data_IF_818975067187
#
_entry.id   IF_818975067187
#
_cell.length_a   1.000
_cell.length_b   1.000
_cell.length_c   1.000
_cell.angle_alpha   90.00
_cell.angle_beta   90.00
_cell.angle_gamma   90.00
#
_symmetry.space_group_name_H-M   'P 1'
#
loop_
_entity.id
_entity.type
_entity.pdbx_description
1 polymer ?
#
# COMPACT_ATOMS: atom_id res chain seq x y z
N UNK A 1 31.24 10.73 57.23
CA UNK A 1 31.59 10.60 55.45
C UNK A 1 30.30 10.29 55.15
N UNK A 2 29.52 11.32 54.38
CA UNK A 2 27.99 11.15 54.14
C UNK A 2 28.16 11.63 52.30
N UNK A 3 27.93 10.79 51.91
CA UNK A 3 27.93 10.49 50.28
C UNK A 3 26.67 11.11 49.51
N UNK A 4 26.93 12.56 49.15
CA UNK A 4 26.17 13.46 48.23
C UNK A 4 25.44 12.83 47.30
N UNK A 5 24.23 11.68 46.86
CA UNK A 5 23.85 11.25 45.79
C UNK A 5 23.10 12.19 45.06
N UNK A 6 23.77 12.26 43.87
CA UNK A 6 23.76 13.68 43.11
C UNK A 6 23.05 12.98 41.70
N UNK A 7 21.28 13.46 42.14
CA UNK A 7 20.05 12.58 40.82
C UNK A 7 20.39 13.82 39.68
N UNK A 8 21.11 12.95 38.77
CA UNK A 8 20.86 13.68 37.36
C UNK A 8 19.25 13.51 36.71
N UNK A 9 18.60 14.56 36.75
CA UNK A 9 17.45 14.31 36.25
C UNK A 9 17.78 14.84 34.61
N UNK A 10 17.46 13.48 33.86
CA UNK A 10 17.46 13.37 32.24
C UNK A 10 16.18 14.24 31.63
N UNK A 11 16.19 15.31 31.71
CA UNK A 11 15.12 15.99 30.36
C UNK A 11 15.10 15.70 29.36
N UNK A 12 14.24 14.40 29.14
CA UNK A 12 14.01 14.20 27.57
C UNK A 12 13.39 15.39 26.86
N UNK A 13 14.09 16.44 26.05
CA UNK A 13 13.30 16.97 25.24
C UNK A 13 12.36 16.24 23.78
N UNK A 14 11.05 16.17 24.18
CA UNK A 14 10.48 15.53 22.94
C UNK A 14 10.63 16.81 21.67
N UNK A 15 11.08 16.94 20.83
CA UNK A 15 11.11 17.43 19.58
C UNK A 15 9.83 17.55 18.98
N UNK A 16 9.46 18.94 18.35
CA UNK A 16 7.99 19.28 17.99
C UNK A 16 7.75 18.49 16.64
N UNK A 17 6.74 18.17 16.48
CA UNK A 17 6.59 17.50 14.97
C UNK A 17 7.08 18.47 13.76
N UNK A 18 7.58 18.08 12.51
CA UNK A 18 7.70 18.75 11.83
C UNK A 18 6.83 18.57 10.39
N UNK A 19 6.80 19.62 9.87
CA UNK A 19 5.22 19.49 8.65
C UNK A 19 5.08 18.29 8.00
N UNK A 20 6.38 17.58 7.76
CA UNK A 20 6.27 16.35 7.07
C UNK A 20 5.53 15.52 8.17
N UNK A 21 6.00 15.41 9.07
CA UNK A 21 5.57 14.34 9.86
C UNK A 21 3.98 14.38 10.53
N UNK A 22 3.29 15.75 10.40
CA UNK A 22 2.40 16.63 10.66
C UNK A 22 0.94 15.72 9.47
N UNK A 23 1.85 16.24 8.02
CA UNK A 23 1.01 15.81 6.95
C UNK A 23 0.95 14.33 7.01
N UNK A 24 2.09 13.71 7.00
CA UNK A 24 2.39 12.04 6.89
C UNK A 24 1.05 11.73 8.28
N UNK A 25 0.78 12.35 9.46
CA UNK A 25 0.01 11.89 10.55
C UNK A 25 -1.12 12.21 9.86
N UNK A 26 -1.39 12.93 9.31
CA UNK A 26 -2.67 13.55 8.47
C UNK A 26 -3.28 12.38 8.10
N UNK A 27 -2.34 11.87 6.40
CA UNK A 27 -2.56 10.94 5.63
C UNK A 27 -2.71 9.44 6.41
N UNK A 28 -2.22 9.14 7.44
CA UNK A 28 -2.37 7.89 8.36
C UNK A 28 -3.76 7.79 8.70
N UNK A 29 -4.66 9.04 9.31
CA UNK A 29 -5.74 8.90 10.09
C UNK A 29 -6.65 8.97 8.58
N UNK A 30 -6.24 9.35 7.48
CA UNK A 30 -7.30 9.19 6.18
C UNK A 30 -7.20 8.00 5.42
N UNK A 31 -6.05 7.58 5.58
CA UNK A 31 -5.83 5.96 4.89
C UNK A 31 -6.44 4.63 5.82
N UNK A 32 -6.61 5.33 6.91
CA UNK A 32 -8.13 4.54 7.76
C UNK A 32 -9.49 3.96 7.17
N UNK A 33 -9.71 4.93 6.83
CA UNK A 33 -11.00 5.66 6.58
C UNK A 33 -11.39 5.26 5.24
N UNK A 34 -10.08 5.63 4.39
CA UNK A 34 -9.82 4.99 2.54
C UNK A 34 -10.03 3.33 2.76
N UNK A 35 -9.03 2.92 3.60
CA UNK A 35 -9.23 1.08 3.68
C UNK A 35 -10.31 0.56 4.11
N UNK A 36 -11.11 1.20 5.36
CA UNK A 36 -12.55 0.19 5.46
C UNK A 36 -13.57 0.34 4.64
N UNK A 37 -13.77 1.53 4.07
CA UNK A 37 -14.78 2.19 2.52
C UNK A 37 -14.05 1.32 1.51
N UNK A 38 -13.09 0.94 1.24
CA UNK A 38 -12.57 0.16 0.02
C UNK A 38 -12.97 -1.55 0.46
N UNK A 39 -12.85 -1.73 1.63
CA UNK A 39 -13.33 -2.92 1.91
C UNK A 39 -14.80 -3.34 2.21
N UNK A 40 -15.48 -2.47 2.48
CA UNK A 40 -17.02 -2.29 2.52
C UNK A 40 -17.72 -2.36 0.86
N UNK A 41 -17.24 -1.19 0.04
CA UNK A 41 -17.16 -1.52 -1.38
C UNK A 41 -17.08 -2.59 -1.82
N UNK A 42 -16.24 -3.34 -1.53
CA UNK A 42 -15.84 -4.78 -2.03
C UNK A 42 -16.72 -5.95 -1.28
N UNK A 43 -17.49 -6.33 -0.24
CA UNK A 43 -18.47 -7.40 0.36
C UNK A 43 -19.34 -6.78 0.01
N UNK A 44 -19.75 -5.71 -0.67
CA UNK A 44 -21.15 -5.30 -1.26
C UNK A 44 -22.04 -4.11 -0.17
N UNK A 45 -21.59 -3.64 0.67
CA UNK A 45 -21.84 -2.99 1.49
C UNK A 45 -22.07 -0.80 1.74
N UNK A 46 -22.48 -0.62 0.67
CA UNK A 46 -22.00 0.76 -0.35
C UNK A 46 -22.77 1.41 1.03
N UNK A 47 -23.89 1.61 1.79
CA UNK A 47 -24.41 2.44 3.05
C UNK A 47 -22.94 2.58 3.92
N UNK A 48 -22.57 1.25 4.74
CA UNK A 48 -21.39 1.73 5.38
C UNK A 48 -20.17 2.35 4.54
N UNK A 49 -19.66 1.71 3.38
CA UNK A 49 -18.65 2.75 2.73
C UNK A 49 -18.99 4.08 2.74
N UNK A 50 -20.18 4.28 2.46
CA UNK A 50 -20.52 5.80 2.66
C UNK A 50 -20.54 6.47 3.15
N UNK A 51 -20.49 6.28 4.87
CA UNK A 51 -19.96 6.65 5.57
C UNK A 51 -18.34 7.02 6.12
N UNK A 52 -17.78 5.84 6.24
CA UNK A 52 -16.36 6.20 5.67
C UNK A 52 -15.75 6.83 4.59
N UNK A 53 -16.57 7.25 3.45
CA UNK A 53 -16.31 7.79 3.02
C UNK A 53 -16.67 9.50 2.69
N UNK A 54 -17.56 9.67 3.39
CA UNK A 54 -17.83 10.91 4.06
C UNK A 54 -17.00 11.36 5.42
N UNK A 55 -16.16 10.73 6.05
CA UNK A 55 -15.51 10.77 7.04
C UNK A 55 -14.21 10.70 6.03
N UNK A 56 -13.46 10.33 5.24
CA UNK A 56 -12.72 10.05 4.35
C UNK A 56 -12.43 11.66 3.90
N UNK A 57 -13.62 12.00 2.90
CA UNK A 57 -13.45 13.60 2.68
C UNK A 57 -13.50 14.52 3.44
N UNK A 58 -14.14 14.58 4.63
CA UNK A 58 -13.73 15.52 6.06
C UNK A 58 -12.22 15.72 6.45
N UNK A 59 -11.70 14.92 6.27
CA UNK A 59 -10.42 14.17 6.71
C UNK A 59 -9.72 14.95 5.49
N UNK A 60 -9.52 14.49 4.24
CA UNK A 60 -8.98 15.27 3.10
C UNK A 60 -9.10 16.53 2.88
N UNK A 61 -10.43 17.22 3.17
CA UNK A 61 -10.25 18.58 3.01
C UNK A 61 -10.24 19.30 4.33
N UNK A 62 -9.85 18.56 5.61
CA UNK A 62 -8.92 19.33 6.77
C UNK A 62 -7.38 19.61 6.03
N UNK A 63 -6.93 18.34 5.83
CA UNK A 63 -5.32 18.31 5.35
C UNK A 63 -5.22 18.99 4.27
N UNK A 64 -6.46 19.20 3.11
CA UNK A 64 -6.05 20.24 1.96
C UNK A 64 -5.89 21.49 2.20
N UNK A 65 -6.78 22.19 3.67
CA UNK A 65 -6.64 23.83 4.42
C UNK A 65 -5.55 23.95 4.97
N UNK A 66 -5.22 23.05 5.21
CA UNK A 66 -3.67 22.83 6.31
C UNK A 66 -2.47 22.54 4.99
N UNK A 67 -2.05 22.08 4.27
CA UNK A 67 -1.15 21.99 3.46
C UNK A 67 -1.54 22.57 2.17
N UNK A 68 -2.75 22.67 1.19
CA UNK A 68 -2.43 23.21 0.38
C UNK A 68 -1.16 23.95 -0.42
N UNK A 69 -1.45 25.22 0.17
CA UNK A 69 -0.99 26.36 0.38
C UNK A 69 0.42 26.63 0.89
N UNK A 70 0.64 25.28 1.55
CA UNK A 70 1.41 25.43 2.83
C UNK A 70 1.62 24.23 2.68
N UNK A 71 2.89 23.59 1.86
CA UNK A 71 3.13 21.93 1.29
C UNK A 71 4.21 22.12 2.63
N UNK A 72 4.56 20.57 3.13
CA UNK A 72 5.79 20.46 3.58
C UNK A 72 7.28 21.02 2.75
N UNK A 73 8.01 20.82 3.86
CA UNK A 73 9.62 21.29 3.17
C UNK A 73 9.69 20.32 1.95
N UNK A 74 9.21 18.56 2.01
CA UNK A 74 10.07 17.89 0.94
C UNK A 74 9.25 18.30 -0.58
N UNK A 75 8.18 19.32 -0.24
CA UNK A 75 7.35 19.15 -1.11
C UNK A 75 6.86 20.49 -1.62
N UNK A 76 8.11 21.33 -1.27
CA UNK A 76 7.68 23.06 -1.50
C UNK A 76 7.80 23.06 -2.53
N UNK A 77 8.55 22.33 -3.35
CA UNK A 77 8.85 22.75 -5.35
C UNK A 77 8.16 21.74 -5.95
N UNK A 78 6.90 20.95 -5.69
CA UNK A 78 6.26 20.58 -6.40
C UNK A 78 5.28 21.12 -7.04
N UNK A 79 5.64 21.24 -8.43
CA UNK A 79 4.39 22.28 -8.88
C UNK A 79 3.29 21.93 -9.05
N UNK A 80 3.10 20.16 -8.90
CA UNK A 80 2.26 19.38 -9.22
C UNK A 80 1.32 19.35 -8.10
N UNK A 81 1.58 19.81 -6.37
CA UNK A 81 1.58 19.41 -5.37
C UNK A 81 -0.25 19.75 -5.14
N UNK A 82 -0.46 21.00 -5.54
CA UNK A 82 -2.06 21.70 -4.84
C UNK A 82 -3.31 20.71 -5.87
N UNK A 83 -2.34 20.35 -7.08
CA UNK A 83 -3.34 19.88 -8.02
C UNK A 83 -3.30 18.45 -7.83
N UNK A 84 -2.56 17.84 -7.55
CA UNK A 84 -2.29 16.23 -6.69
C UNK A 84 -3.20 15.88 -5.31
N UNK A 85 -3.15 16.84 -4.85
CA UNK A 85 -4.60 17.19 -3.54
C UNK A 85 -5.84 17.07 -4.11
N UNK A 86 -6.18 18.42 -4.95
CA UNK A 86 -7.35 18.27 -5.41
C UNK A 86 -8.08 17.02 -5.86
N UNK A 87 -7.04 16.86 -7.16
CA UNK A 87 -7.49 15.65 -7.88
C UNK A 87 -8.16 14.45 -6.74
N UNK A 88 -7.03 14.30 -5.88
CA UNK A 88 -7.43 12.94 -4.85
C UNK A 88 -9.01 13.54 -4.31
N UNK A 89 -9.02 14.90 -4.40
CA UNK A 89 -10.42 15.19 -2.86
C UNK A 89 -11.47 15.08 -3.58
N UNK A 90 -11.48 15.38 -5.09
CA UNK A 90 -12.74 15.34 -6.52
C UNK A 90 -12.90 13.68 -6.54
N UNK A 91 -11.88 12.93 -6.20
CA UNK A 91 -12.33 11.29 -6.43
C UNK A 91 -12.78 10.50 -5.12
N UNK A 92 -12.20 11.46 -4.18
CA UNK A 92 -13.08 10.91 -2.43
C UNK A 92 -14.51 11.40 -3.20
N UNK A 93 -14.87 12.10 -3.19
CA UNK A 93 -16.04 12.99 -3.27
C UNK A 93 -17.40 12.69 -4.63
N UNK A 94 -16.58 11.92 -5.31
CA UNK A 94 -17.30 11.56 -6.50
C UNK A 94 -17.61 9.77 -6.18
N UNK A 95 -16.41 8.90 -5.30
CA UNK A 95 -16.50 7.82 -5.07
C UNK A 95 -17.46 7.61 -4.10
N UNK A 96 -17.82 8.48 -3.17
CA UNK A 96 -18.95 9.03 -1.95
C UNK A 96 -19.79 8.97 -2.64
N UNK A 97 -20.47 9.96 -3.81
CA UNK A 97 -21.34 10.26 -3.68
C UNK A 97 -21.72 9.20 -5.13
N UNK A 98 -21.35 8.26 -5.37
CA UNK A 98 -21.49 6.73 -6.44
C UNK A 98 -21.67 5.72 -5.14
N UNK A 99 -21.54 5.43 -3.96
CA UNK A 99 -21.78 4.96 -2.77
C UNK A 99 -23.09 5.47 -1.97
N UNK A 100 -23.34 6.51 -2.35
CA UNK A 100 -24.45 7.19 -1.33
C UNK A 100 -25.72 6.15 -2.13
N UNK A 101 -25.63 6.71 -3.99
CA UNK A 101 -26.37 5.90 -4.95
C UNK A 101 -26.27 4.49 -4.87
N UNK A 102 -25.66 3.73 -4.35
CA UNK A 102 -25.11 2.13 -4.40
C UNK A 102 -24.72 1.87 -5.72
N UNK A 103 -24.05 2.47 -6.41
CA UNK A 103 -23.07 2.24 -7.84
C UNK A 103 -21.61 1.44 -7.37
N UNK A 104 -22.04 0.75 -6.64
CA UNK A 104 -20.35 0.21 -6.21
C UNK A 104 -18.71 0.04 -6.82
N UNK A 105 -19.59 -0.44 -8.34
CA UNK A 105 -18.44 -0.26 -9.00
C UNK A 105 -17.76 0.58 -9.65
N UNK A 106 -18.28 1.68 -9.60
CA UNK A 106 -18.14 3.17 -9.87
C UNK A 106 -17.32 3.82 -9.04
N UNK A 107 -18.30 3.75 -7.48
CA UNK A 107 -17.55 3.87 -6.15
C UNK A 107 -16.33 3.76 -6.26
N UNK A 108 -15.70 2.88 -6.83
CA UNK A 108 -14.49 1.46 -6.84
C UNK A 108 -13.56 2.39 -7.43
N UNK A 109 -13.95 2.41 -9.15
CA UNK A 109 -13.15 3.16 -9.97
C UNK A 109 -12.75 4.60 -9.66
N UNK A 110 -13.59 5.22 -8.97
CA UNK A 110 -12.64 6.73 -8.41
C UNK A 110 -11.46 6.54 -7.10
N UNK A 111 -12.02 5.04 -6.28
CA UNK A 111 -10.80 5.14 -5.27
C UNK A 111 -9.47 4.57 -5.92
N UNK A 112 -9.75 3.52 -6.34
CA UNK A 112 -8.40 2.41 -7.01
C UNK A 112 -7.28 3.51 -7.58
N UNK A 113 -7.66 4.59 -7.93
CA UNK A 113 -6.46 5.74 -8.44
C UNK A 113 -5.45 6.54 -7.11
N UNK A 114 -6.06 6.50 -6.33
CA UNK A 114 -5.67 7.60 -5.21
C UNK A 114 -4.34 6.60 -4.91
N UNK A 115 -4.30 5.82 -4.44
CA UNK A 115 -2.78 4.91 -4.13
C UNK A 115 -1.53 5.19 -4.93
N UNK A 116 -2.16 5.58 -6.19
CA UNK A 116 -1.22 5.40 -7.35
C UNK A 116 -0.58 6.98 -7.12
N UNK A 117 -1.94 8.18 -7.16
CA UNK A 117 -1.82 9.46 -7.25
C UNK A 117 -0.84 9.53 -5.44
N UNK A 118 -1.09 9.19 -4.94
CA UNK A 118 0.16 9.35 -3.96
C UNK A 118 1.72 8.59 -3.60
N UNK A 119 1.35 7.76 -4.23
CA UNK A 119 3.01 6.78 -4.79
C UNK A 119 3.72 7.67 -5.36
N UNK A 120 2.98 8.40 -6.64
CA UNK A 120 3.54 9.16 -7.53
C UNK A 120 4.17 10.89 -6.62
N UNK A 121 2.79 11.20 -6.04
CA UNK A 121 3.41 12.40 -5.65
C UNK A 121 4.66 12.05 -4.67
N UNK A 122 4.69 10.85 -4.04
CA UNK A 122 5.90 10.55 -2.99
C UNK A 122 7.08 10.58 -3.93
N UNK A 123 6.91 9.54 -4.87
CA UNK A 123 7.95 9.25 -5.68
C UNK A 123 8.84 10.45 -6.76
N UNK A 124 8.20 11.95 -6.80
CA UNK A 124 8.63 12.72 -7.68
C UNK A 124 8.74 13.74 -6.90
N UNK A 125 9.09 13.74 -5.81
CA UNK A 125 9.81 14.36 -4.53
C UNK A 125 10.79 13.45 -3.82
N UNK A 126 11.14 12.72 -4.37
CA UNK A 126 12.18 11.81 -3.67
C UNK A 126 11.99 11.18 -2.53
N UNK A 127 10.62 11.07 -1.99
CA UNK A 127 9.85 10.31 -1.07
C UNK A 127 9.72 8.30 -1.59
N UNK A 128 10.27 7.88 -0.42
CA UNK A 128 9.92 6.50 -0.81
C UNK A 128 9.43 5.66 0.86
N UNK A 129 8.34 5.49 1.12
CA UNK A 129 7.32 4.52 2.21
C UNK A 129 7.33 3.41 1.89
N UNK A 130 6.94 2.46 3.05
CA UNK A 130 6.14 1.10 2.66
C UNK A 130 5.02 0.93 2.06
N UNK A 131 4.31 1.57 2.12
CA UNK A 131 2.83 1.87 1.51
C UNK A 131 3.45 2.01 -0.41
N UNK A 132 4.43 2.55 -0.58
CA UNK A 132 4.83 2.94 -2.30
C UNK A 132 5.45 1.53 -2.40
N UNK A 133 6.39 0.25 -1.60
CA UNK A 133 6.39 -0.58 -1.49
C UNK A 133 5.41 -1.64 -1.90
N UNK A 134 4.97 -1.55 -0.65
CA UNK A 134 3.33 -2.17 -1.07
C UNK A 134 2.80 -2.16 -1.91
N UNK A 135 2.45 -1.03 -2.85
CA UNK A 135 1.64 -0.50 -3.56
C UNK A 135 2.36 -1.21 -4.97
N UNK A 136 4.10 -1.36 -5.22
CA UNK A 136 4.71 -1.88 -6.55
C UNK A 136 4.42 -3.46 -5.90
N UNK A 137 4.89 -3.92 -4.95
CA UNK A 137 4.20 -5.34 -4.90
C UNK A 137 3.15 -5.61 -5.24
N UNK A 138 1.80 -5.23 -5.10
CA UNK A 138 0.34 -5.07 -5.26
C UNK A 138 0.64 -5.42 -6.86
N UNK A 139 0.85 -4.41 -7.77
CA UNK A 139 0.92 -4.26 -8.98
C UNK A 139 1.92 -5.03 -10.12
N UNK A 140 2.76 -5.69 -9.08
CA UNK A 140 3.68 -6.79 -9.29
C UNK A 140 2.84 -8.19 -9.59
N UNK A 141 2.08 -8.51 -8.52
CA UNK A 141 1.91 -9.38 -7.94
C UNK A 141 0.29 -9.83 -9.03
N UNK A 142 -0.47 -8.71 -9.45
CA UNK A 142 -1.33 -8.08 -10.15
C UNK A 142 -0.82 -8.92 -11.39
N UNK A 143 0.19 -8.30 -11.77
CA UNK A 143 0.73 -8.64 -13.08
C UNK A 143 1.06 -10.18 -13.39
N UNK A 144 1.90 -10.88 -12.24
CA UNK A 144 2.08 -12.11 -12.19
C UNK A 144 0.70 -13.07 -11.72
N UNK A 145 -0.60 -12.82 -11.56
CA UNK A 145 -1.46 -13.59 -11.24
C UNK A 145 -2.68 -13.38 -12.68
N UNK A 146 -2.23 -12.81 -13.59
CA UNK A 146 -2.98 -13.08 -15.01
C UNK A 146 -2.57 -14.73 -14.70
N UNK A 147 -1.70 -15.24 -14.61
CA UNK A 147 -1.23 -16.61 -15.02
C UNK A 147 -2.06 -17.72 -14.10
N UNK A 148 -2.91 -17.53 -12.70
CA UNK A 148 -3.71 -18.01 -12.11
C UNK A 148 -4.82 -18.37 -13.35
N UNK A 149 -5.65 -17.65 -14.21
CA UNK A 149 -5.93 -17.80 -14.92
C UNK A 149 -5.96 -18.16 -16.45
N UNK A 150 -4.72 -17.80 -16.50
CA UNK A 150 -4.14 -18.52 -18.34
C UNK A 150 -2.45 -19.22 -17.88
N UNK A 151 -2.65 -19.62 -17.59
CA UNK A 151 -1.50 -20.85 -17.46
C UNK A 151 -0.32 -20.79 -18.73
N UNK A 152 1.19 -20.96 -18.10
CA UNK A 152 1.69 -20.37 -19.32
C UNK A 152 1.89 -21.56 -20.54
N UNK A 153 2.00 -21.40 -22.01
CA UNK A 153 1.98 -22.43 -22.68
C UNK A 153 3.56 -23.31 -22.49
N UNK A 154 3.71 -24.07 -21.49
CA UNK A 154 4.97 -24.70 -21.72
C UNK A 154 5.71 -24.88 -23.07
N UNK A 155 4.63 -25.11 -24.24
CA UNK A 155 5.98 -25.20 -25.68
C UNK A 155 6.18 -23.68 -26.21
N UNK A 156 5.72 -22.59 -25.36
CA UNK A 156 6.12 -21.52 -25.78
C UNK A 156 7.47 -20.70 -24.96
N UNK A 157 8.48 -20.81 -25.44
CA UNK A 157 9.82 -19.87 -24.68
C UNK A 157 9.04 -18.64 -24.08
N UNK A 158 8.71 -18.11 -25.12
CA UNK A 158 8.52 -16.57 -24.52
C UNK A 158 7.40 -16.18 -23.56
N UNK A 159 5.92 -17.04 -23.12
CA UNK A 159 5.77 -17.47 -22.48
C UNK A 159 5.98 -17.63 -21.30
N UNK A 160 6.62 -19.09 -20.89
CA UNK A 160 8.02 -19.29 -19.84
C UNK A 160 8.72 -18.45 -19.31
N UNK A 161 9.29 -17.17 -20.30
CA UNK A 161 10.43 -16.40 -20.06
C UNK A 161 9.37 -14.88 -18.72
N UNK A 162 8.09 -15.03 -19.73
CA UNK A 162 7.67 -14.13 -19.15
C UNK A 162 6.99 -14.24 -17.53
N UNK A 163 6.38 -15.77 -17.67
CA UNK A 163 6.00 -15.99 -16.27
C UNK A 163 6.78 -15.91 -15.15
N UNK A 164 8.36 -16.47 -15.73
CA UNK A 164 9.43 -16.15 -14.91
C UNK A 164 9.98 -15.05 -14.53
N UNK A 165 9.93 -13.95 -15.54
CA UNK A 165 10.23 -12.50 -15.17
C UNK A 165 9.32 -12.18 -14.24
N UNK A 166 7.98 -12.17 -14.52
CA UNK A 166 7.34 -11.24 -13.76
C UNK A 166 7.33 -11.95 -11.94
N UNK A 167 7.59 -13.42 -11.91
CA UNK A 167 7.91 -13.80 -10.67
C UNK A 167 8.74 -13.35 -10.15
N UNK A 168 10.35 -12.90 -10.78
CA UNK A 168 11.48 -12.19 -10.61
C UNK A 168 11.11 -10.77 -10.18
N UNK A 169 10.12 -10.27 -10.53
CA UNK A 169 9.65 -8.74 -10.31
C UNK A 169 8.86 -8.82 -9.14
N UNK A 170 7.74 -9.73 -9.00
CA UNK A 170 7.54 -9.73 -7.51
C UNK A 170 8.45 -9.96 -6.36
N UNK A 171 9.13 -11.24 -6.57
CA UNK A 171 10.08 -11.10 -5.40
C UNK A 171 10.93 -10.33 -5.25
N UNK A 172 11.26 -9.77 -6.04
CA UNK A 172 11.92 -8.35 -5.95
C UNK A 172 11.47 -7.13 -5.12
N UNK A 173 9.82 -6.96 -5.77
CA UNK A 173 9.48 -5.96 -4.75
C UNK A 173 9.07 -6.77 -2.97
N UNK A 174 8.26 -8.06 -2.96
CA UNK A 174 8.40 -8.78 -1.30
C UNK A 174 10.05 -8.52 -0.49
N UNK A 175 11.10 -8.81 -1.39
CA UNK A 175 12.20 -8.67 -0.73
C UNK A 175 12.30 -7.41 -0.53
N UNK A 176 11.99 -6.13 -1.13
CA UNK A 176 12.39 -4.81 -0.93
C UNK A 176 11.29 -4.45 -0.05
N UNK A 177 10.40 -4.48 0.35
CA UNK A 177 9.40 -4.53 1.12
C UNK A 177 9.63 -4.70 2.59
N UNK A 178 10.22 -5.95 2.76
CA UNK A 178 10.59 -6.31 4.12
C UNK A 178 11.59 -5.93 4.60
N UNK A 179 12.70 -5.33 3.22
CA UNK A 179 13.79 -3.85 4.01
C UNK A 179 12.84 -2.81 4.00
N UNK A 180 12.21 -2.75 3.74
CA UNK A 180 11.66 -1.17 4.15
C UNK A 180 10.30 -1.07 4.82
N UNK A 181 10.33 -2.04 5.50
CA UNK A 181 8.82 -2.24 6.75
C UNK A 181 9.77 -1.01 7.99
N UNK A 182 8.61 -0.66 8.70
CA UNK A 182 8.71 -0.12 9.77
C UNK A 182 9.50 -0.99 10.62
N UNK A 183 10.45 -0.43 11.82
CA UNK A 183 10.81 -1.52 12.61
C UNK A 183 9.47 -2.20 13.53
N UNK A 184 8.63 -1.75 13.98
CA UNK A 184 7.27 -2.43 14.49
C UNK A 184 6.76 -3.50 13.67
N UNK A 185 6.86 -3.50 12.40
CA UNK A 185 6.33 -4.80 11.60
C UNK A 185 7.58 -5.60 11.50
N UNK A 186 8.95 -5.41 11.22
CA UNK A 186 9.93 -6.06 11.47
C UNK A 186 10.52 -7.21 12.71
N UNK A 187 9.40 -6.39 13.96
CA UNK A 187 9.64 -7.14 14.90
C UNK A 187 8.77 -7.99 15.37
N UNK A 188 7.70 -8.45 14.08
CA UNK A 188 6.50 -9.26 14.26
C UNK A 188 6.61 -10.51 13.49
N UNK A 189 6.55 -11.03 14.39
CA UNK A 189 7.00 -12.66 13.88
C UNK A 189 5.83 -13.27 12.85
N UNK A 190 4.48 -12.45 12.60
CA UNK A 190 3.78 -12.59 11.63
C UNK A 190 3.78 -12.24 10.45
N UNK A 191 4.38 -10.86 10.28
CA UNK A 191 5.14 -10.11 9.04
C UNK A 191 6.31 -11.41 8.49
N UNK A 192 7.53 -11.63 9.08
CA UNK A 192 8.66 -11.83 9.28
C UNK A 192 7.69 -13.69 8.47
N UNK A 193 7.04 -13.93 9.17
CA UNK A 193 6.58 -15.49 8.46
C UNK A 193 5.45 -15.18 7.49
N UNK A 194 5.47 -14.66 7.02
CA UNK A 194 4.09 -14.12 6.08
C UNK A 194 5.30 -13.45 4.68
N UNK A 195 6.50 -13.33 5.11
CA UNK A 195 7.23 -12.47 4.09
C UNK A 195 8.26 -13.32 3.34
N UNK A 196 8.76 -14.36 3.93
CA UNK A 196 9.46 -15.35 4.21
C UNK A 196 8.65 -16.39 3.34
N UNK A 197 7.39 -16.65 3.50
CA UNK A 197 6.87 -17.68 2.98
C UNK A 197 6.77 -17.46 1.89
N UNK A 198 6.35 -16.07 1.30
CA UNK A 198 5.47 -15.76 0.03
C UNK A 198 7.17 -15.99 -0.96
N UNK A 199 8.51 -15.49 -0.63
CA UNK A 199 9.82 -15.17 -1.08
C UNK A 199 10.09 -16.79 -1.65
N UNK A 200 9.63 -17.84 -0.46
CA UNK A 200 9.96 -19.07 -1.12
C UNK A 200 9.04 -19.91 -2.00
N UNK A 201 7.77 -19.41 -1.59
CA UNK A 201 6.84 -19.70 -2.62
C UNK A 201 6.89 -19.19 -3.99
N UNK A 202 7.20 -17.53 -4.24
CA UNK A 202 8.27 -17.26 -5.58
C UNK A 202 8.81 -18.31 -6.14
N UNK A 203 10.00 -18.76 -5.25
CA UNK A 203 11.08 -19.50 -5.83
C UNK A 203 10.04 -20.60 -6.27
N UNK A 204 9.47 -21.57 -5.84
CA UNK A 204 8.89 -22.74 -6.66
C UNK A 204 8.21 -22.50 -7.81
N UNK A 205 8.03 -21.28 -8.54
CA UNK A 205 7.58 -21.17 -9.44
C UNK A 205 8.45 -21.70 -10.71
N UNK A 206 9.75 -21.19 -10.87
CA UNK A 206 10.80 -21.70 -11.05
C UNK A 206 10.58 -23.40 -11.35
N UNK A 207 10.78 -24.54 -9.94
CA UNK A 207 11.10 -25.51 -9.79
C UNK A 207 8.98 -26.42 -10.77
N UNK A 208 8.45 -25.69 -10.61
CA UNK A 208 7.05 -25.84 -10.82
C UNK A 208 6.81 -25.56 -12.75
N UNK A 209 7.64 -24.44 -13.23
CA UNK A 209 7.82 -24.22 -14.65
C UNK A 209 8.83 -25.15 -15.22
N UNK A 210 9.68 -25.48 -14.49
CA UNK A 210 10.60 -26.78 -15.30
C UNK A 210 10.32 -28.09 -15.65
N UNK A 211 9.14 -28.47 -14.50
CA UNK A 211 8.14 -29.77 -14.56
C UNK A 211 7.17 -29.44 -15.28
N UNK A 212 6.44 -28.64 -15.52
CA UNK A 212 5.08 -28.19 -16.90
C UNK A 212 4.14 -28.64 -15.96
N UNK A 213 4.08 -28.10 -14.37
CA UNK A 213 3.24 -28.25 -13.79
C UNK A 213 2.08 -27.48 -13.36
N UNK A 214 0.79 -27.18 -14.49
CA UNK A 214 0.36 -26.01 -14.47
C UNK A 214 -0.33 -26.17 -12.83
N UNK A 215 -1.26 -27.18 -12.31
CA UNK A 215 -1.81 -26.75 -11.29
C UNK A 215 -1.14 -26.66 -10.21
N UNK A 216 0.19 -26.22 -9.89
CA UNK A 216 1.41 -25.87 -8.68
C UNK A 216 1.07 -25.13 -9.42
N UNK A 217 1.70 -24.15 -10.13
CA UNK A 217 1.63 -22.77 -10.47
C UNK A 217 0.11 -21.47 -10.07
N UNK A 218 -0.41 -22.40 -10.31
CA UNK A 218 -2.01 -21.88 -9.93
C UNK A 218 -2.12 -22.47 -8.57
N UNK A 219 -1.89 -23.16 -8.03
CA UNK A 219 -2.12 -23.31 -6.41
C UNK A 219 -1.06 -22.29 -5.54
N UNK A 220 0.37 -22.02 -6.10
CA UNK A 220 1.68 -21.16 -5.70
C UNK A 220 0.88 -19.68 -5.81
N UNK A 221 0.09 -19.32 -7.40
CA UNK A 221 -0.76 -18.08 -7.11
C UNK A 221 -1.32 -17.51 -6.32
N UNK A 222 -2.41 -18.99 -5.96
CA UNK A 222 -3.55 -18.55 -4.83
C UNK A 222 -3.17 -18.25 -3.43
N UNK A 223 -2.29 -18.81 -3.52
CA UNK A 223 -1.38 -18.72 -1.43
C UNK A 223 -1.03 -17.28 -1.80
N UNK A 224 0.50 -17.24 -2.59
CA UNK A 224 0.46 -15.62 -2.91
C UNK A 224 -0.11 -14.55 -2.96
N UNK A 225 -1.84 -14.42 -3.63
CA UNK A 225 -2.79 -13.63 -3.28
C UNK A 225 -3.45 -13.62 -2.45
N UNK A 226 -3.34 -14.70 -1.48
CA UNK A 226 -3.97 -14.05 0.45
C UNK A 226 -2.82 -13.90 0.98
N UNK A 227 -1.62 -13.69 0.72
CA UNK A 227 -0.48 -12.95 1.51
C UNK A 227 -0.54 -11.63 1.02
N UNK A 228 -0.37 -11.18 -0.71
CA UNK A 228 -0.64 -9.63 -0.84
C UNK A 228 -1.58 -8.96 -0.25
N UNK A 229 -2.86 -9.75 -0.23
CA UNK A 229 -3.88 -8.76 0.56
C UNK A 229 -4.20 -9.06 2.07
N UNK A 230 -3.40 -9.71 2.43
CA UNK A 230 -2.91 -9.82 4.39
C UNK A 230 -1.83 -8.67 4.43
N UNK A 231 -0.64 -8.53 3.53
CA UNK A 231 0.19 -7.14 3.83
C UNK A 231 -0.52 -6.21 3.82
N UNK A 232 -1.75 -5.99 2.72
CA UNK A 232 -2.33 -4.72 2.99
C UNK A 232 -3.42 -4.49 3.88
N UNK A 233 -3.70 -5.88 4.49
CA UNK A 233 -4.89 -5.67 5.17
C UNK A 233 -4.63 -5.46 6.83
N UNK A 234 -2.87 -5.64 7.19
CA UNK A 234 -2.72 -5.54 7.82
C UNK A 234 -1.26 -4.92 8.68
N UNK A 235 -0.44 -4.62 7.57
CA UNK A 235 0.43 -3.86 7.66
C UNK A 235 0.97 -2.63 6.61
N UNK A 236 -0.48 -2.35 6.19
CA UNK A 236 -0.75 -0.69 6.14
C UNK A 236 -1.76 -0.65 7.12
#
# INVERSE_FOLDING_TARGET
>A
MLFTILFFITFSSSAKPTAVDEFHAALTEADRSYRSASFYLRTGNPGVAAMELQTLSEKWQSLSRTFNDHPPEIYVNDPAWAETLGQIGHRIDAALANAVTGKIKAARGKLDPIRAALTDLRRRNGVFIFADCVEEANQAMDALYVYRHRPPRFGDQRDVDQLLRRAAVTAHWYARCFKTAPKQYKASTEFQRLMESSLRSLGLIWDATHKKQKRRIINILRELRSTDRLLYLRFL
#
